data_IF_569180983881
#
_entry.id   IF_569180983881
#
_cell.length_a   1.000
_cell.length_b   1.000
_cell.length_c   1.000
_cell.angle_alpha   90.00
_cell.angle_beta   90.00
_cell.angle_gamma   90.00
#
_symmetry.space_group_name_H-M   'P 1'
#
loop_
_entity.id
_entity.type
_entity.pdbx_description
1 polymer ?
#
# COMPACT_ATOMS: atom_id res chain seq x y z
N UNK A 1 6.81 2.26 65.28
CA UNK A 1 7.59 2.49 64.20
C UNK A 1 7.22 1.77 62.80
N UNK A 2 5.86 2.70 62.19
CA UNK A 2 4.84 2.06 60.70
C UNK A 2 5.42 2.96 59.52
N UNK A 3 6.33 2.15 58.69
CA UNK A 3 6.34 3.08 57.38
C UNK A 3 5.49 2.66 56.42
N UNK A 4 4.87 4.41 56.54
CA UNK A 4 3.94 4.76 55.32
C UNK A 4 4.74 4.21 53.98
N UNK A 5 3.35 3.52 53.63
CA UNK A 5 4.52 3.68 51.92
C UNK A 5 3.83 4.62 51.24
N UNK A 6 4.19 5.87 51.11
CA UNK A 6 4.07 6.83 49.93
C UNK A 6 3.37 6.30 48.76
N UNK A 7 2.39 6.30 48.59
CA UNK A 7 2.14 5.73 46.94
C UNK A 7 2.35 6.96 46.21
N UNK A 8 3.21 6.27 44.85
CA UNK A 8 3.51 7.06 43.94
C UNK A 8 2.22 7.03 42.92
N UNK A 9 1.28 8.58 42.77
CA UNK A 9 0.58 8.36 41.96
C UNK A 9 1.00 7.79 40.59
N UNK A 10 0.24 6.64 40.37
CA UNK A 10 -0.22 5.99 38.76
C UNK A 10 -0.67 6.84 38.43
N UNK A 11 0.34 7.24 37.22
CA UNK A 11 0.27 8.63 35.86
C UNK A 11 -0.27 7.57 35.26
N UNK A 12 -1.87 7.55 34.76
CA UNK A 12 -2.89 7.42 34.27
C UNK A 12 -1.82 6.95 32.42
N UNK A 13 -1.94 5.81 32.29
CA UNK A 13 -1.37 5.33 30.75
C UNK A 13 -2.40 5.95 29.70
N UNK A 14 -2.06 7.14 29.47
CA UNK A 14 -3.05 7.80 28.04
C UNK A 14 -2.93 7.53 27.07
N UNK A 15 -4.27 7.43 26.72
CA UNK A 15 -5.13 6.96 25.57
C UNK A 15 -3.57 6.78 24.14
N UNK A 16 -3.05 6.45 23.78
CA UNK A 16 -2.25 6.14 22.53
C UNK A 16 -2.83 4.87 22.11
N UNK A 17 -3.23 4.35 21.41
CA UNK A 17 -4.19 3.68 20.94
C UNK A 17 -3.55 2.83 19.86
N UNK A 18 -3.09 3.49 18.96
CA UNK A 18 -2.04 2.77 17.63
C UNK A 18 -0.80 3.55 17.50
N UNK A 19 -0.37 2.55 16.64
CA UNK A 19 1.19 3.12 16.04
C UNK A 19 1.31 2.96 14.88
N UNK A 20 1.56 4.01 13.75
CA UNK A 20 1.85 4.26 12.04
C UNK A 20 3.02 3.67 12.37
N UNK A 21 3.56 2.69 11.09
CA UNK A 21 4.86 2.46 10.88
C UNK A 21 5.14 3.58 9.70
N UNK A 22 6.18 3.70 9.45
CA UNK A 22 6.60 4.65 7.91
C UNK A 22 7.95 4.68 8.08
N UNK A 23 8.48 5.21 6.44
CA UNK A 23 9.83 4.77 6.59
C UNK A 23 10.60 6.43 6.46
N UNK A 24 11.42 6.60 7.32
CA UNK A 24 12.27 7.58 7.15
C UNK A 24 12.38 8.51 6.06
N UNK A 25 12.37 7.85 4.76
CA UNK A 25 12.24 8.78 3.76
C UNK A 25 10.55 9.71 2.70
N UNK A 26 9.87 8.98 3.74
CA UNK A 26 8.59 9.18 3.20
C UNK A 26 8.49 10.48 4.19
N UNK A 27 9.00 10.78 5.54
CA UNK A 27 8.75 11.55 6.61
C UNK A 27 9.88 12.74 5.82
N UNK A 28 10.73 12.22 5.04
CA UNK A 28 11.45 13.34 4.16
C UNK A 28 10.70 13.82 3.49
N UNK A 29 10.23 13.38 2.40
CA UNK A 29 9.26 13.99 1.52
C UNK A 29 8.16 14.63 2.22
N UNK A 30 7.60 14.13 2.96
CA UNK A 30 6.12 15.27 3.58
C UNK A 30 6.99 16.51 4.38
N UNK A 31 8.37 16.58 4.81
CA UNK A 31 8.60 17.37 5.51
C UNK A 31 9.48 18.77 4.10
N UNK A 32 9.71 18.38 3.01
CA UNK A 32 10.37 18.74 1.83
C UNK A 32 9.03 19.65 1.31
N UNK A 33 7.92 18.83 1.13
CA UNK A 33 6.27 19.63 0.65
C UNK A 33 5.93 20.67 1.95
N UNK A 34 6.30 20.45 3.11
CA UNK A 34 5.78 21.45 3.67
C UNK A 34 6.95 22.61 4.19
N UNK A 35 8.17 22.45 3.97
CA UNK A 35 8.98 23.75 3.67
C UNK A 35 8.86 24.48 2.65
N UNK A 36 8.45 23.82 1.60
CA UNK A 36 8.40 24.68 0.40
C UNK A 36 7.39 25.63 0.38
N UNK A 37 6.20 25.15 1.13
CA UNK A 37 5.05 25.64 1.37
C UNK A 37 4.79 26.56 2.76
N UNK A 38 5.47 27.61 3.28
CA UNK A 38 5.87 27.99 4.88
C UNK A 38 4.55 28.63 5.14
N UNK A 39 4.01 29.09 4.57
CA UNK A 39 2.93 30.27 4.58
C UNK A 39 1.43 29.98 3.99
N UNK A 40 1.32 28.98 3.28
CA UNK A 40 0.15 28.16 3.00
C UNK A 40 -0.01 26.57 3.38
N UNK A 41 -1.43 26.19 3.09
CA UNK A 41 -1.70 24.69 3.45
C UNK A 41 -1.17 23.86 2.37
N UNK A 42 -0.66 22.81 2.58
CA UNK A 42 0.26 22.19 1.54
C UNK A 42 -0.35 20.44 2.06
N UNK A 43 -0.40 19.62 1.46
CA UNK A 43 -0.82 18.25 1.69
C UNK A 43 -0.65 17.15 0.71
N UNK A 44 -1.33 15.69 0.90
CA UNK A 44 -1.29 14.80 -0.01
C UNK A 44 -1.46 13.62 0.42
N UNK A 45 -1.83 12.22 -0.02
CA UNK A 45 -2.04 11.00 0.37
C UNK A 45 -1.39 10.18 0.96
N UNK A 46 -1.68 8.94 1.71
CA UNK A 46 -0.74 8.16 2.31
C UNK A 46 -1.52 6.50 1.37
N UNK A 47 -0.77 5.48 0.64
CA UNK A 47 -1.05 4.82 0.25
C UNK A 47 -0.04 3.73 1.30
N UNK A 48 -0.75 2.36 2.15
CA UNK A 48 -0.27 1.32 2.48
C UNK A 48 -1.03 0.19 2.55
N UNK A 49 -0.84 -0.32 3.83
CA UNK A 49 -1.80 -1.64 4.45
C UNK A 49 -2.38 -1.15 5.94
N UNK A 50 -2.84 -1.86 6.54
CA UNK A 50 -3.92 -1.71 7.49
C UNK A 50 -3.08 -3.55 8.31
N UNK A 51 -2.35 -3.58 9.25
CA UNK A 51 -1.87 -4.63 10.32
C UNK A 51 -3.13 -5.13 10.23
N UNK A 52 -2.90 -6.98 10.76
CA UNK A 52 -4.33 -7.86 11.45
C UNK A 52 -4.98 -7.06 12.36
N UNK A 53 -3.67 -5.78 13.55
CA UNK A 53 -3.84 -5.45 14.79
C UNK A 53 -4.89 -4.17 14.24
N UNK A 54 -5.08 -3.44 12.95
CA UNK A 54 -5.72 -2.32 12.60
C UNK A 54 -4.69 -1.31 13.17
N UNK A 55 -3.35 -1.41 12.74
CA UNK A 55 -2.47 -0.32 12.83
C UNK A 55 -2.32 -0.15 11.42
N UNK A 56 -1.79 1.39 10.76
CA UNK A 56 -1.25 1.57 9.85
C UNK A 56 -0.48 1.31 9.17
N UNK A 57 0.59 0.75 8.22
CA UNK A 57 1.58 1.17 7.65
C UNK A 57 1.81 1.45 6.34
N UNK A 58 2.11 3.00 6.53
CA UNK A 58 2.41 3.59 4.97
C UNK A 58 3.39 2.58 4.35
N UNK A 59 3.39 3.03 3.64
CA UNK A 59 4.60 2.32 2.41
C UNK A 59 5.53 3.33 1.33
N UNK A 60 4.13 4.38 0.58
CA UNK A 60 4.49 5.58 -0.10
C UNK A 60 3.18 6.70 0.23
N UNK A 61 3.96 7.83 0.26
CA UNK A 61 3.55 9.07 0.44
C UNK A 61 3.39 9.80 -1.03
N UNK A 62 2.35 10.18 -1.50
CA UNK A 62 1.85 11.22 -2.44
C UNK A 62 2.17 12.50 -1.86
N UNK A 63 2.36 13.56 -2.70
CA UNK A 63 2.80 14.53 -2.16
C UNK A 63 2.04 15.96 -3.05
N UNK A 64 1.32 17.03 -2.93
CA UNK A 64 0.47 17.55 -3.76
C UNK A 64 0.33 17.74 -5.35
N UNK A 65 -0.22 17.09 -6.03
CA UNK A 65 -0.44 16.97 -7.22
C UNK A 65 -0.58 18.43 -8.31
N UNK A 66 -0.29 18.62 -9.58
CA UNK A 66 -0.37 19.74 -10.21
C UNK A 66 -1.28 20.60 -10.39
N UNK A 67 -2.35 20.23 -10.17
CA UNK A 67 -3.41 20.76 -10.16
C UNK A 67 -4.04 21.10 -8.55
N UNK A 68 -3.71 20.39 -7.40
CA UNK A 68 -3.64 20.77 -6.01
C UNK A 68 -4.26 22.75 -5.79
N UNK A 69 -4.30 23.16 -5.08
CA UNK A 69 -5.01 24.15 -4.54
C UNK A 69 -4.83 24.91 -3.52
N UNK A 70 -4.17 25.47 -3.00
CA UNK A 70 -3.16 26.35 -1.70
C UNK A 70 -4.19 27.05 -1.39
N UNK A 71 -4.70 27.07 0.23
CA UNK A 71 -4.82 28.45 0.63
C UNK A 71 -4.29 28.58 2.21
N UNK A 72 -4.70 30.10 2.68
CA UNK A 72 -3.52 29.83 3.91
C UNK A 72 -4.34 28.67 4.81
N UNK A 73 -5.20 28.28 4.94
CA UNK A 73 -6.11 27.60 6.22
C UNK A 73 -6.99 26.49 5.53
N UNK A 74 -6.64 26.10 3.90
CA UNK A 74 -7.30 25.14 3.66
C UNK A 74 -6.19 24.76 2.61
N UNK A 75 -6.67 23.42 2.21
CA UNK A 75 -5.88 22.40 1.02
C UNK A 75 -6.77 21.58 0.34
N UNK A 76 -6.61 21.95 -1.24
CA UNK A 76 -7.53 20.90 -1.94
C UNK A 76 -6.45 20.85 -2.83
N UNK A 77 -6.91 19.20 -2.69
CA UNK A 77 -6.55 17.99 -3.55
C UNK A 77 -6.55 18.24 -4.91
N UNK A 78 -5.80 17.57 -5.90
CA UNK A 78 -5.63 16.99 -7.05
C UNK A 78 -6.66 15.81 -7.18
N UNK A 79 -7.74 16.01 -7.65
CA UNK A 79 -8.11 14.51 -7.92
C UNK A 79 -7.91 13.64 -8.78
N UNK A 80 -7.84 14.43 -9.63
CA UNK A 80 -7.38 13.56 -11.32
C UNK A 80 -6.01 12.96 -10.68
N UNK A 81 -4.28 13.05 -10.21
CA UNK A 81 -3.73 12.80 -9.72
C UNK A 81 -3.93 11.95 -8.92
N UNK A 82 -4.42 11.98 -7.85
CA UNK A 82 -4.91 11.07 -6.78
C UNK A 82 -5.52 9.68 -7.11
N UNK A 83 -6.67 9.91 -8.91
CA UNK A 83 -7.23 8.98 -9.03
C UNK A 83 -5.76 8.06 -10.18
N UNK A 84 -5.39 8.77 -10.68
CA UNK A 84 -4.20 7.90 -11.53
C UNK A 84 -3.04 7.30 -10.60
N UNK A 85 -2.50 8.10 -9.90
CA UNK A 85 -1.72 7.53 -8.62
C UNK A 85 -2.12 6.62 -8.12
N UNK A 86 -3.52 6.65 -7.85
CA UNK A 86 -4.07 5.47 -7.09
C UNK A 86 -4.23 4.24 -7.37
N UNK A 87 -4.79 4.18 -9.00
CA UNK A 87 -4.91 3.15 -9.95
C UNK A 87 -3.79 2.42 -10.04
N UNK A 88 -2.40 3.17 -9.75
CA UNK A 88 -1.39 2.68 -10.77
C UNK A 88 -0.79 1.59 -9.13
N UNK A 89 -1.09 2.41 -7.93
CA UNK A 89 -0.42 2.15 -6.69
C UNK A 89 -1.26 0.61 -6.02
N UNK A 90 -2.68 0.68 -6.47
CA UNK A 90 -3.28 -0.41 -6.50
C UNK A 90 -2.92 -1.66 -7.40
N UNK A 91 -3.45 -1.35 -8.29
CA UNK A 91 -3.13 -2.21 -9.63
C UNK A 91 -1.84 -3.13 -9.55
N UNK A 92 -0.36 -2.23 -9.80
CA UNK A 92 0.85 -2.61 -9.96
C UNK A 92 1.52 -3.23 -8.23
N UNK A 93 1.02 -2.85 -6.99
CA UNK A 93 1.77 -3.02 -6.29
C UNK A 93 0.87 -3.24 -5.10
N UNK A 94 -1.03 -2.98 -4.78
CA UNK A 94 -1.78 -3.81 -4.32
C UNK A 94 -1.53 -2.87 -2.93
N UNK A 95 -1.50 -1.59 -3.28
CA UNK A 95 -1.49 -0.63 -1.67
C UNK A 95 -2.67 -0.13 -1.93
N UNK A 96 -3.30 0.13 -0.68
CA UNK A 96 -4.26 0.73 -0.70
C UNK A 96 -4.47 1.86 0.15
N UNK A 97 -5.37 3.01 -0.62
CA UNK A 97 -5.54 4.15 0.27
C UNK A 97 -6.07 4.68 1.54
N UNK A 98 -5.08 4.27 2.48
CA UNK A 98 -4.90 4.89 4.04
C UNK A 98 -5.85 5.54 4.27
N UNK A 99 -5.56 7.37 3.79
CA UNK A 99 -5.27 8.16 4.28
C UNK A 99 -4.74 9.34 4.09
N UNK A 100 -4.34 10.60 4.41
CA UNK A 100 -4.02 11.83 3.98
C UNK A 100 -2.83 12.74 4.66
N UNK A 101 -2.40 13.79 4.89
CA UNK A 101 -1.36 14.36 5.06
C UNK A 101 -1.77 15.84 4.72
N UNK A 102 -1.54 16.88 5.63
CA UNK A 102 -1.92 18.17 5.28
C UNK A 102 -1.38 19.04 6.47
N UNK A 103 -0.47 19.87 6.02
CA UNK A 103 -0.12 21.15 6.62
C UNK A 103 -0.83 21.97 7.69
N UNK A 104 -0.82 22.26 8.39
CA UNK A 104 -1.22 23.54 9.25
C UNK A 104 0.07 24.64 9.35
N UNK A 105 0.78 25.00 8.60
CA UNK A 105 2.26 25.80 8.55
C UNK A 105 2.47 26.42 9.98
N UNK A 106 2.29 27.34 10.21
CA UNK A 106 2.43 28.09 11.34
C UNK A 106 1.23 28.80 12.07
N UNK A 107 -0.02 28.19 11.75
CA UNK A 107 -1.53 28.29 12.44
C UNK A 107 -0.62 27.31 13.74
N UNK A 108 -0.35 26.61 14.24
CA UNK A 108 -0.06 26.15 15.50
C UNK A 108 -0.87 24.93 16.38
N UNK A 109 -1.95 24.45 15.38
CA UNK A 109 -2.98 23.60 15.61
C UNK A 109 -2.38 22.19 15.57
N UNK A 110 -2.22 21.82 15.68
CA UNK A 110 -1.66 19.87 15.76
C UNK A 110 -1.96 19.28 15.84
N UNK A 111 -4.16 19.10 15.88
CA UNK A 111 -4.95 18.25 15.32
C UNK A 111 -5.58 18.65 14.38
N UNK A 112 -6.65 17.53 13.93
CA UNK A 112 -7.51 18.21 12.73
C UNK A 112 -8.04 19.22 13.21
N UNK A 113 -8.38 20.25 12.24
CA UNK A 113 -9.82 21.40 12.47
C UNK A 113 -10.93 20.30 12.30
N UNK A 114 -12.16 21.23 12.75
CA UNK A 114 -13.21 21.22 13.12
C UNK A 114 -13.51 20.82 11.06
N UNK A 115 -13.46 21.43 10.57
CA UNK A 115 -13.49 21.25 8.93
C UNK A 115 -13.24 20.07 8.59
N UNK A 116 -11.72 19.28 8.98
CA UNK A 116 -10.81 18.08 8.95
C UNK A 116 -12.05 17.11 9.03
N UNK A 117 -12.11 17.21 10.56
CA UNK A 117 -12.83 16.21 10.77
C UNK A 117 -13.79 15.67 10.23
N UNK A 118 -15.08 16.86 9.93
CA UNK A 118 -16.21 16.36 9.18
C UNK A 118 -16.14 15.89 8.11
N UNK A 119 -15.14 16.53 6.95
CA UNK A 119 -14.61 16.08 5.58
C UNK A 119 -14.62 14.41 5.90
N UNK A 120 -13.31 13.82 6.81
CA UNK A 120 -12.95 12.63 7.00
C UNK A 120 -14.53 11.87 7.40
N UNK A 121 -14.90 12.33 8.56
CA UNK A 121 -16.37 11.45 8.81
C UNK A 121 -16.77 11.50 8.01
N UNK A 122 -17.40 12.35 6.91
CA UNK A 122 -18.50 12.37 5.86
C UNK A 122 -17.18 11.32 4.88
N UNK A 123 -16.28 11.29 4.32
CA UNK A 123 -15.33 10.38 3.36
C UNK A 123 -15.51 8.68 3.87
N UNK A 124 -15.65 8.81 5.37
CA UNK A 124 -15.73 7.29 6.25
C UNK A 124 -17.09 7.04 5.61
N UNK A 125 -18.29 7.57 5.90
CA UNK A 125 -19.77 7.14 5.83
C UNK A 125 -19.99 7.27 4.02
N UNK A 126 -19.45 8.33 3.44
CA UNK A 126 -20.02 8.19 2.02
C UNK A 126 -19.40 6.65 1.02
N UNK A 127 -18.26 6.38 1.39
CA UNK A 127 -17.06 5.34 0.68
C UNK A 127 -16.92 3.96 1.89
N UNK A 128 -17.99 3.77 2.86
CA UNK A 128 -17.97 2.66 3.75
C UNK A 128 -16.88 2.29 4.28
N UNK A 129 -15.68 3.32 4.37
CA UNK A 129 -14.52 2.89 5.62
C UNK A 129 -14.34 2.85 6.65
N UNK A 130 -13.71 1.51 7.21
CA UNK A 130 -13.98 1.32 8.67
C UNK A 130 -13.01 2.20 9.54
N UNK A 131 -11.83 3.03 8.24
CA UNK A 131 -11.02 3.91 9.27
C UNK A 131 -10.25 4.60 7.98
N UNK A 132 -9.50 5.81 8.64
CA UNK A 132 -8.66 6.80 8.01
C UNK A 132 -7.37 7.56 8.55
N UNK A 133 -6.84 7.23 8.20
CA UNK A 133 -5.50 8.02 8.79
C UNK A 133 -5.26 9.13 8.46
N UNK A 134 -5.49 10.33 9.31
CA UNK A 134 -4.66 11.72 8.69
C UNK A 134 -3.48 12.12 9.87
N UNK A 135 -2.45 12.54 8.82
CA UNK A 135 -1.11 12.88 9.28
C UNK A 135 -1.17 14.89 9.53
N UNK A 136 -0.84 15.28 10.78
CA UNK A 136 -0.78 16.56 10.81
C UNK A 136 0.56 17.32 10.97
N UNK A 137 0.99 18.34 9.96
CA UNK A 137 2.15 18.63 9.71
C UNK A 137 2.70 19.77 10.29
N UNK A 138 2.62 20.37 10.84
CA UNK A 138 3.31 21.94 11.59
C UNK A 138 4.52 22.26 11.58
N UNK A 139 4.52 23.57 11.15
CA UNK A 139 6.55 24.12 11.05
C UNK A 139 6.92 24.91 13.07
N UNK A 140 7.40 24.33 13.72
CA UNK A 140 7.45 25.44 15.04
C UNK A 140 9.32 25.67 14.83
N UNK A 141 9.56 26.29 15.51
CA UNK A 141 11.14 26.13 16.09
C UNK A 141 11.42 25.36 16.71
N UNK A 142 13.04 25.05 16.32
CA UNK A 142 13.92 23.68 17.04
C UNK A 142 13.65 24.12 18.15
N UNK A 143 13.68 24.71 18.51
CA UNK A 143 14.34 25.09 19.79
C UNK A 143 12.69 24.78 21.30
N UNK A 144 11.80 24.94 20.66
CA UNK A 144 10.45 24.93 21.20
C UNK A 144 10.06 23.31 20.98
N UNK A 145 10.02 22.54 20.35
CA UNK A 145 9.96 20.72 20.40
C UNK A 145 10.57 20.04 21.92
N UNK A 146 9.87 19.59 22.60
CA UNK A 146 10.34 19.32 23.70
C UNK A 146 11.21 18.04 23.75
N UNK A 147 12.77 17.81 24.07
CA UNK A 147 13.70 16.73 24.01
C UNK A 147 12.93 15.70 24.84
N UNK A 148 12.70 14.53 24.04
CA UNK A 148 12.74 12.95 24.60
C UNK A 148 11.13 12.63 24.14
N UNK A 149 10.20 13.45 23.72
CA UNK A 149 8.91 12.05 23.16
C UNK A 149 8.80 11.83 21.82
N UNK A 150 9.93 12.04 20.93
CA UNK A 150 9.57 11.65 19.47
C UNK A 150 11.21 11.43 18.81
N UNK A 151 10.62 10.72 17.42
CA UNK A 151 12.16 10.34 16.64
C UNK A 151 12.42 11.75 15.98
N UNK A 152 13.77 12.44 15.43
CA UNK A 152 14.04 13.74 14.78
C UNK A 152 15.42 12.73 13.72
N UNK A 153 14.81 13.91 13.07
CA UNK A 153 15.73 13.90 12.02
C UNK A 153 16.50 15.18 11.96
N UNK A 154 17.86 14.88 11.87
CA UNK A 154 18.68 15.87 11.83
C UNK A 154 19.55 16.27 10.82
N UNK A 155 19.16 16.95 9.37
CA UNK A 155 20.12 16.97 8.33
C UNK A 155 21.58 17.47 9.04
N UNK A 156 22.49 16.69 8.59
CA UNK A 156 24.13 16.60 8.87
C UNK A 156 24.81 16.68 7.81
N UNK A 157 25.11 17.62 6.48
CA UNK A 157 25.33 17.02 5.62
C UNK A 157 26.01 18.54 4.99
N UNK A 158 25.80 20.11 5.63
CA UNK A 158 26.30 20.37 4.92
C UNK A 158 26.62 21.95 6.37
N UNK A 159 26.81 21.27 7.75
CA UNK A 159 27.50 22.38 8.64
C UNK A 159 26.66 23.60 8.70
N UNK A 160 25.55 23.69 8.24
CA UNK A 160 24.74 25.19 8.37
C UNK A 160 23.53 25.38 9.17
N UNK A 161 23.07 23.55 8.97
CA UNK A 161 21.33 23.15 9.74
C UNK A 161 21.98 23.22 11.39
N UNK A 162 23.27 23.54 12.33
CA UNK A 162 23.17 23.67 13.39
C UNK A 162 22.91 25.24 14.03
N UNK A 163 22.07 26.15 13.13
CA UNK A 163 21.55 27.22 13.74
C UNK A 163 20.76 27.15 14.91
N UNK A 164 20.82 27.47 15.76
CA UNK A 164 19.62 28.23 17.28
C UNK A 164 18.43 28.78 16.47
N UNK A 165 17.38 28.55 16.23
CA UNK A 165 16.48 29.06 15.77
C UNK A 165 16.19 28.58 14.39
N UNK A 166 16.34 27.34 13.68
CA UNK A 166 15.32 26.83 12.76
C UNK A 166 14.63 26.28 12.57
N UNK A 167 13.68 26.20 11.28
CA UNK A 167 12.31 25.68 11.77
C UNK A 167 12.21 24.39 11.12
N UNK A 168 11.72 23.11 12.09
CA UNK A 168 11.53 22.12 12.09
C UNK A 168 10.16 21.95 11.45
N UNK A 169 9.80 20.64 10.72
CA UNK A 169 8.11 20.06 10.65
C UNK A 169 7.90 19.00 11.72
N UNK A 170 7.10 19.42 12.39
CA UNK A 170 6.81 18.01 13.01
C UNK A 170 4.83 17.69 12.77
N UNK A 171 5.45 16.35 12.91
CA UNK A 171 4.06 15.59 12.56
C UNK A 171 3.27 14.77 13.29
N UNK A 172 2.36 14.62 13.46
CA UNK A 172 1.09 14.15 14.33
C UNK A 172 0.17 13.04 13.74
N UNK A 173 -0.03 12.16 13.95
CA UNK A 173 -1.39 11.07 13.44
C UNK A 173 -2.53 10.84 14.02
N UNK A 174 -3.66 11.26 13.82
CA UNK A 174 -4.91 11.01 13.71
C UNK A 174 -5.74 9.62 13.08
N UNK A 175 -5.81 9.03 13.89
CA UNK A 175 -6.82 7.62 12.86
C UNK A 175 -8.50 8.03 13.46
N UNK A 176 -9.20 8.11 12.67
CA UNK A 176 -10.87 8.02 12.17
C UNK A 176 -11.47 6.50 12.01
N UNK A 177 -12.20 6.24 12.56
CA UNK A 177 -12.91 4.93 12.75
C UNK A 177 -14.21 5.01 12.72
N UNK A 178 -15.15 4.45 11.73
CA UNK A 178 -16.79 4.62 11.88
C UNK A 178 -16.88 4.00 12.72
N UNK A 179 -17.76 5.46 13.36
CA UNK A 179 -18.84 5.11 14.42
C UNK A 179 -18.11 5.86 15.82
N UNK A 180 -16.95 6.10 15.53
CA UNK A 180 -16.16 6.93 16.71
C UNK A 180 -16.39 8.85 16.46
N UNK A 181 -16.57 9.39 17.17
CA UNK A 181 -16.94 10.79 17.01
C UNK A 181 -15.72 11.40 16.64
N UNK A 182 -14.68 11.17 17.79
CA UNK A 182 -13.22 11.79 18.10
C UNK A 182 -12.11 11.11 17.61
N UNK A 183 -10.80 11.70 16.61
CA UNK A 183 -10.33 10.82 16.17
C UNK A 183 -9.11 10.11 17.25
N UNK A 184 -8.44 9.06 17.72
CA UNK A 184 -7.64 8.37 17.85
C UNK A 184 -6.32 9.20 17.53
N UNK A 185 -5.23 9.75 18.66
CA UNK A 185 -4.36 9.77 18.60
C UNK A 185 -3.19 8.97 18.54
N UNK A 186 -1.92 8.81 17.68
CA UNK A 186 -1.25 7.52 17.43
C UNK A 186 0.00 8.14 18.02
N UNK A 187 0.97 6.59 17.60
CA UNK A 187 2.59 7.33 17.78
C UNK A 187 3.37 6.94 16.42
N UNK A 188 3.88 6.77 16.48
CA UNK A 188 5.41 6.58 15.17
C UNK A 188 6.13 5.52 15.75
N UNK A 189 6.25 4.54 14.51
CA UNK A 189 7.20 3.47 14.21
C UNK A 189 7.99 3.98 13.26
N UNK A 190 9.40 4.57 13.42
CA UNK A 190 10.07 5.06 11.81
C UNK A 190 10.96 3.74 11.57
N UNK A 191 10.72 3.27 10.25
CA UNK A 191 11.82 2.56 9.98
C UNK A 191 13.27 2.84 8.76
N UNK A 192 13.90 2.69 9.40
CA UNK A 192 15.50 3.65 8.57
C UNK A 192 15.30 3.60 7.33
N UNK A 193 15.79 4.35 6.41
CA UNK A 193 15.46 3.96 4.83
C UNK A 193 14.35 4.54 4.24
N UNK A 194 14.14 3.63 2.90
CA UNK A 194 13.27 4.35 2.15
C UNK A 194 12.33 2.58 1.83
N UNK A 195 11.00 2.63 1.78
CA UNK A 195 10.10 1.36 1.34
C UNK A 195 10.73 0.82 -0.26
N UNK A 196 11.28 0.03 -0.45
CA UNK A 196 11.30 -1.36 -1.34
C UNK A 196 10.00 -0.85 -2.69
N UNK A 197 8.82 -0.54 -1.96
CA UNK A 197 7.38 -0.51 -2.86
C UNK A 197 7.52 1.17 -3.51
N UNK A 198 7.98 2.08 -2.54
CA UNK A 198 8.07 3.39 -2.94
C UNK A 198 9.22 3.57 -3.99
N UNK A 199 10.23 2.90 -4.14
CA UNK A 199 11.06 2.80 -5.58
C UNK A 199 10.69 2.42 -6.40
N UNK A 200 10.03 1.19 -6.25
CA UNK A 200 9.52 0.79 -7.56
C UNK A 200 8.26 1.16 -7.87
N UNK A 201 7.22 1.93 -7.27
CA UNK A 201 6.75 3.07 -8.00
C UNK A 201 7.03 4.24 -8.57
N UNK A 202 7.93 4.95 -7.70
CA UNK A 202 8.83 6.20 -8.57
C UNK A 202 8.95 5.50 -9.89
N UNK A 203 9.98 4.45 -9.73
CA UNK A 203 10.63 3.81 -10.90
C UNK A 203 9.63 3.60 -11.91
N UNK A 204 8.03 3.28 -11.96
CA UNK A 204 6.98 2.86 -12.67
C UNK A 204 6.45 3.96 -13.10
N UNK A 205 6.76 5.16 -12.21
CA UNK A 205 6.13 6.66 -12.46
C UNK A 205 4.65 6.76 -11.64
N UNK A 206 4.05 5.96 -11.38
CA UNK A 206 3.19 5.92 -9.96
C UNK A 206 2.83 6.80 -9.13
N UNK A 207 4.11 7.39 -9.10
CA UNK A 207 4.32 8.50 -7.91
C UNK A 207 5.68 9.66 -8.84
N UNK A 208 4.98 11.15 -8.60
CA UNK A 208 6.10 11.62 -9.06
C UNK A 208 7.16 12.30 -7.90
N UNK A 209 8.61 12.23 -8.56
CA UNK A 209 9.67 13.14 -7.83
C UNK A 209 9.49 13.53 -6.81
N UNK A 210 10.34 13.35 -5.49
CA UNK A 210 10.11 14.29 -4.45
C UNK A 210 11.09 15.65 -5.00
N UNK A 211 10.91 16.52 -3.97
CA UNK A 211 11.92 17.85 -4.21
C UNK A 211 13.12 17.90 -4.01
N UNK A 212 14.15 18.02 -4.52
CA UNK A 212 15.74 17.68 -4.27
C UNK A 212 16.19 17.98 -2.85
N UNK A 213 15.42 19.19 -2.47
CA UNK A 213 15.63 19.36 -0.88
C UNK A 213 14.61 19.16 0.10
N UNK A 214 15.35 18.20 1.18
CA UNK A 214 14.74 17.05 1.98
C UNK A 214 15.98 18.51 3.53
N UNK A 215 14.28 18.33 4.63
CA UNK A 215 14.66 19.80 6.02
C UNK A 215 14.46 18.61 6.76
N UNK A 216 14.57 19.11 7.80
CA UNK A 216 14.35 18.33 9.11
C UNK A 216 12.62 18.27 9.98
N UNK A 217 12.48 16.99 10.50
CA UNK A 217 11.58 16.82 10.58
C UNK A 217 11.69 16.14 12.07
N UNK A 218 10.23 15.64 12.90
CA UNK A 218 10.31 15.52 14.52
C UNK A 218 8.80 15.01 14.20
N UNK A 219 8.81 13.97 14.77
CA UNK A 219 7.33 13.12 14.94
C UNK A 219 7.31 12.78 16.51
N UNK A 220 5.55 13.13 16.95
CA UNK A 220 5.39 13.11 18.00
C UNK A 220 4.37 12.52 18.34
N UNK A 221 4.28 11.09 19.88
CA UNK A 221 4.77 10.39 19.72
C UNK A 221 5.53 9.76 18.92
N UNK A 222 7.03 9.51 18.89
CA UNK A 222 7.91 8.07 18.16
C UNK A 222 8.98 7.45 18.83
N UNK A 223 9.54 6.59 18.30
CA UNK A 223 10.27 5.40 18.59
C UNK A 223 11.21 5.12 16.94
N UNK A 224 12.51 4.74 17.09
CA UNK A 224 13.05 4.41 15.81
C UNK A 224 13.31 3.05 16.23
N UNK A 225 12.79 2.11 14.70
CA UNK A 225 13.46 0.88 14.58
C UNK A 225 14.43 1.02 13.37
N UNK A 226 15.28 0.35 13.52
CA UNK A 226 15.79 0.29 12.44
C UNK A 226 15.15 -0.71 11.34
N UNK A 227 15.07 -0.07 10.53
CA UNK A 227 14.16 -1.37 9.00
C UNK A 227 14.68 -2.78 9.59
N UNK A 228 13.63 -3.88 9.83
CA UNK A 228 14.40 -5.03 10.56
C UNK A 228 14.70 -5.16 8.30
N UNK A 229 15.97 -5.51 8.03
CA UNK A 229 16.08 -6.22 7.06
C UNK A 229 15.23 -7.29 7.22
N UNK A 230 14.28 -7.82 6.57
CA UNK A 230 14.30 -9.08 6.11
C UNK A 230 15.46 -9.60 5.61
N UNK A 231 15.70 -10.70 6.21
CA UNK A 231 16.50 -11.86 5.86
C UNK A 231 15.94 -11.90 4.52
N UNK A 232 16.73 -11.61 3.77
CA UNK A 232 16.28 -11.73 2.09
C UNK A 232 15.51 -12.61 1.88
N UNK A 233 13.96 -12.76 1.39
CA UNK A 233 12.89 -13.69 1.62
C UNK A 233 13.78 -14.55 1.54
N UNK A 234 13.55 -15.73 2.00
CA UNK A 234 14.63 -17.03 1.95
C UNK A 234 13.29 -17.99 0.52
N UNK A 235 12.19 -17.77 0.35
CA UNK A 235 11.51 -18.60 -0.01
C UNK A 235 11.21 -18.05 -1.77
N UNK A 236 12.16 -19.13 -2.45
CA UNK A 236 11.93 -18.69 -3.78
C UNK A 236 10.99 -17.76 -4.59
N UNK A 237 9.69 -17.54 -3.92
CA UNK A 237 8.64 -16.80 -4.87
C UNK A 237 8.69 -15.56 -4.54
N UNK A 238 9.53 -14.81 -3.99
CA UNK A 238 10.30 -13.84 -3.55
C UNK A 238 10.94 -13.04 -4.17
N UNK A 239 12.00 -14.11 -4.92
CA UNK A 239 12.54 -13.43 -6.13
C UNK A 239 12.38 -12.81 -6.83
N UNK A 240 13.26 -12.67 -7.85
CA UNK A 240 12.30 -11.59 -8.92
C UNK A 240 12.11 -12.68 -10.04
N UNK A 241 12.80 -14.02 -10.21
CA UNK A 241 12.41 -14.85 -11.27
C UNK A 241 11.34 -15.61 -10.83
N UNK A 242 11.11 -15.54 -9.37
CA UNK A 242 10.17 -16.62 -8.84
C UNK A 242 8.53 -15.63 -9.17
N UNK A 243 8.74 -14.53 -8.72
CA UNK A 243 7.86 -13.43 -8.93
C UNK A 243 7.35 -13.58 -10.72
N UNK A 244 8.03 -13.09 -11.23
CA UNK A 244 8.01 -13.71 -12.64
C UNK A 244 7.16 -14.81 -13.12
N UNK A 245 8.04 -16.42 -12.64
CA UNK A 245 7.20 -17.30 -12.69
C UNK A 245 5.56 -17.39 -12.78
N UNK A 246 5.43 -16.77 -11.10
CA UNK A 246 4.13 -17.12 -10.87
C UNK A 246 3.35 -15.89 -11.68
N UNK A 247 3.42 -14.80 -12.20
CA UNK A 247 2.96 -14.11 -12.76
C UNK A 247 2.19 -14.83 -14.38
N UNK A 248 3.51 -15.22 -14.89
CA UNK A 248 3.51 -15.97 -15.84
C UNK A 248 2.07 -17.10 -15.63
N UNK A 249 2.40 -18.08 -14.62
CA UNK A 249 1.60 -19.16 -14.34
C UNK A 249 0.01 -18.92 -14.56
N UNK A 250 -0.02 -17.42 -13.71
CA UNK A 250 -1.52 -16.97 -13.08
C UNK A 250 -1.64 -17.04 -14.60
N UNK A 251 -1.22 -15.64 -15.61
CA UNK A 251 -1.31 -15.68 -17.01
C UNK A 251 -2.18 -16.50 -17.63
N UNK A 252 -1.12 -17.62 -17.93
CA UNK A 252 -1.59 -18.63 -18.60
C UNK A 252 -3.07 -19.46 -18.13
N UNK A 253 -2.85 -19.40 -16.58
CA UNK A 253 -3.85 -20.46 -16.17
C UNK A 253 -5.23 -19.74 -15.81
N UNK A 254 -5.39 -18.45 -16.18
CA UNK A 254 -6.61 -18.06 -16.80
C UNK A 254 -6.96 -17.95 -17.75
N UNK A 255 -6.35 -18.05 -18.50
CA UNK A 255 -6.50 -18.62 -20.13
C UNK A 255 -7.04 -19.95 -19.59
N UNK A 256 -6.62 -20.57 -18.89
CA UNK A 256 -7.15 -22.48 -19.20
C UNK A 256 -8.07 -22.55 -18.30
N UNK A 257 -8.59 -22.25 -17.43
CA UNK A 257 -9.59 -22.61 -16.36
C UNK A 257 -10.39 -21.12 -15.66
N UNK A 258 -11.09 -21.91 -15.54
CA UNK A 258 -12.37 -20.81 -14.93
C UNK A 258 -12.34 -20.20 -14.05
N UNK A 259 -11.55 -20.31 -12.87
CA UNK A 259 -11.05 -19.82 -11.23
C UNK A 259 -9.56 -20.32 -11.31
N UNK A 260 -8.70 -19.41 -10.33
CA UNK A 260 -7.39 -19.57 -10.19
C UNK A 260 -6.76 -18.60 -9.14
N UNK A 261 -6.28 -19.37 -8.00
CA UNK A 261 -6.15 -18.35 -6.56
C UNK A 261 -4.68 -19.02 -6.75
N UNK A 262 -3.79 -18.27 -6.23
CA UNK A 262 -2.25 -18.42 -5.60
C UNK A 262 -2.56 -18.41 -3.89
N UNK A 263 -2.03 -19.13 -3.40
CA UNK A 263 -2.59 -19.20 -1.69
C UNK A 263 -0.82 -19.45 -1.10
N UNK A 264 -0.87 -19.39 0.01
CA UNK A 264 0.71 -19.61 0.87
C UNK A 264 0.10 -20.36 2.05
N UNK A 265 0.24 -21.29 1.95
CA UNK A 265 0.50 -21.92 3.48
C UNK A 265 1.61 -21.34 4.45
N UNK A 266 1.06 -20.54 5.85
CA UNK A 266 2.29 -19.52 6.70
C UNK A 266 3.30 -20.64 7.08
N UNK A 267 2.44 -22.07 7.63
CA UNK A 267 3.39 -23.18 8.46
C UNK A 267 3.94 -23.58 7.60
N UNK A 268 4.53 -24.08 6.34
CA UNK A 268 4.87 -24.89 5.81
C UNK A 268 5.68 -24.12 4.95
N UNK A 269 5.21 -22.70 4.38
CA UNK A 269 5.96 -21.99 3.16
C UNK A 269 5.69 -22.54 1.75
N UNK A 270 4.74 -23.61 1.72
CA UNK A 270 4.33 -24.54 0.55
C UNK A 270 3.03 -23.64 0.14
N UNK A 271 3.76 -22.49 -1.34
CA UNK A 271 2.93 -22.36 -2.40
C UNK A 271 1.95 -23.34 -3.20
N UNK A 272 0.68 -22.71 -3.14
CA UNK A 272 -0.62 -23.79 -3.95
C UNK A 272 -0.97 -22.56 -5.09
N UNK A 273 -0.78 -23.02 -6.15
CA UNK A 273 -1.61 -22.34 -7.48
C UNK A 273 -2.75 -23.20 -7.25
N UNK A 274 -4.06 -22.99 -7.11
CA UNK A 274 -5.28 -23.42 -7.34
C UNK A 274 -6.03 -23.43 -8.46
N UNK A 275 -6.93 -24.28 -9.11
CA UNK A 275 -7.58 -24.01 -10.38
C UNK A 275 -8.85 -24.86 -10.01
N UNK A 276 -10.21 -24.26 -10.66
CA UNK A 276 -10.95 -25.04 -11.02
C UNK A 276 -11.30 -26.25 -12.24
N UNK A 277 -11.36 -27.71 -12.28
CA UNK A 277 -11.75 -28.25 -13.22
C UNK A 277 -13.45 -28.53 -13.47
N UNK A 278 -13.86 -29.21 -14.72
CA UNK A 278 -14.87 -29.85 -14.52
C UNK A 278 -15.18 -31.38 -13.32
N UNK A 279 -13.90 -31.47 -13.01
CA UNK A 279 -13.24 -32.85 -11.71
C UNK A 279 -13.19 -32.05 -10.33
N UNK A 280 -13.43 -30.73 -10.31
CA UNK A 280 -13.19 -30.13 -8.78
C UNK A 280 -12.34 -29.24 -8.79
N UNK A 281 -11.98 -29.20 -7.53
CA UNK A 281 -10.84 -28.00 -7.40
C UNK A 281 -9.66 -28.54 -7.18
N UNK A 282 -8.08 -28.35 -7.67
CA UNK A 282 -7.31 -29.23 -7.70
C UNK A 282 -6.12 -27.74 -7.45
N UNK A 283 -4.94 -28.21 -7.29
CA UNK A 283 -3.85 -27.72 -6.81
C UNK A 283 -2.60 -27.60 -7.56
N UNK A 284 -1.44 -26.72 -7.68
CA UNK A 284 -0.02 -27.12 -7.82
C UNK A 284 0.64 -27.09 -6.58
N UNK A 285 0.82 -27.57 -5.76
CA UNK A 285 1.43 -27.32 -4.49
C UNK A 285 3.11 -27.10 -4.88
N UNK A 286 3.95 -26.12 -4.92
CA UNK A 286 5.34 -25.84 -4.73
C UNK A 286 5.97 -25.67 -3.53
N UNK A 287 6.76 -26.78 -3.33
CA UNK A 287 7.67 -26.38 -2.09
C UNK A 287 8.53 -25.68 -1.66
N UNK A 288 8.52 -25.30 -0.96
CA UNK A 288 9.79 -23.90 0.00
C UNK A 288 11.45 -24.26 -0.83
N UNK A 289 11.81 -25.77 -1.44
CA UNK A 289 13.29 -25.76 -2.18
C UNK A 289 12.85 -25.65 -3.80
N UNK A 290 11.51 -25.14 -4.66
CA UNK A 290 11.44 -25.14 -5.68
C UNK A 290 12.25 -24.08 -6.24
N UNK A 291 13.38 -23.85 -7.37
CA UNK A 291 12.71 -25.43 -8.76
C UNK A 291 13.44 -26.69 -8.29
N UNK A 292 14.40 -27.04 -7.02
CA UNK A 292 15.70 -27.53 -6.71
C UNK A 292 14.43 -28.93 -6.24
N UNK A 293 13.75 -28.64 -5.66
CA UNK A 293 12.56 -29.37 -5.62
C UNK A 293 11.11 -29.63 -6.67
N UNK A 294 10.83 -30.94 -6.57
CA UNK A 294 9.23 -31.23 -7.72
C UNK A 294 7.90 -30.54 -7.36
N UNK A 295 7.56 -29.86 -7.54
CA UNK A 295 5.87 -29.73 -7.50
C UNK A 295 5.17 -30.80 -7.37
N UNK A 296 3.93 -30.42 -6.92
CA UNK A 296 3.06 -31.73 -6.95
C UNK A 296 1.49 -31.11 -7.26
N UNK A 297 1.10 -32.09 -7.88
CA UNK A 297 -0.36 -31.78 -8.25
C UNK A 297 -1.07 -32.78 -7.34
N UNK A 298 -2.25 -31.76 -6.14
CA UNK A 298 -3.19 -31.83 -5.30
C UNK A 298 -4.63 -32.19 -5.90
N UNK A 299 -5.37 -33.59 -6.49
CA UNK A 299 -6.61 -33.85 -6.47
C UNK A 299 -7.69 -33.03 -5.32
N UNK A 300 -8.97 -32.74 -5.70
CA UNK A 300 -9.94 -32.58 -5.15
C UNK A 300 -10.20 -33.70 -4.05
N UNK A 301 -9.47 -35.12 -4.00
CA UNK A 301 -9.96 -35.98 -2.87
C UNK A 301 -8.49 -35.76 -2.14
N UNK A 302 -7.55 -34.89 -2.13
CA UNK A 302 -6.74 -35.22 -1.59
C UNK A 302 -4.99 -35.98 -1.93
N UNK A 303 -5.25 -36.67 -3.07
CA UNK A 303 -4.20 -36.91 -3.40
C UNK A 303 -3.24 -36.41 -4.07
N UNK A 304 -1.61 -36.53 -3.85
CA UNK A 304 -0.57 -35.86 -4.30
C UNK A 304 0.51 -36.35 -5.43
N UNK A 305 0.28 -36.24 -6.56
CA UNK A 305 1.25 -36.87 -7.35
C UNK A 305 1.90 -35.80 -8.04
N UNK A 306 3.76 -36.52 -8.43
CA UNK A 306 4.56 -34.98 -8.96
C UNK A 306 4.14 -34.49 -10.21
N UNK A 307 4.53 -33.82 -10.27
CA UNK A 307 4.77 -32.82 -11.88
C UNK A 307 6.32 -32.89 -12.53
N UNK A 308 6.58 -33.66 -13.09
CA UNK A 308 7.89 -33.74 -13.55
C UNK A 308 7.85 -32.63 -14.55
N UNK A 309 7.38 -31.69 -15.42
CA UNK A 309 7.08 -30.70 -16.29
C UNK A 309 7.48 -29.26 -15.28
N UNK A 310 7.77 -29.29 -14.48
CA UNK A 310 7.85 -27.88 -14.05
C UNK A 310 9.15 -27.58 -13.78
N UNK A 311 9.72 -26.91 -15.42
CA UNK A 311 10.99 -26.24 -15.26
C UNK A 311 10.73 -25.11 -15.42
N UNK A 312 11.78 -24.52 -14.65
CA UNK A 312 11.94 -22.73 -14.02
C UNK A 312 11.23 -21.77 -14.59
N UNK A 313 11.46 -21.70 -16.20
CA UNK A 313 11.50 -21.25 -17.12
C UNK A 313 9.96 -21.37 -18.09
N UNK A 314 9.72 -22.35 -17.41
CA UNK A 314 8.83 -22.72 -18.50
C UNK A 314 6.75 -23.06 -17.77
N UNK A 315 6.42 -21.78 -17.26
CA UNK A 315 5.00 -22.21 -16.29
C UNK A 315 4.28 -22.92 -17.27
N UNK A 316 3.70 -22.53 -18.57
CA UNK A 316 3.19 -23.22 -19.58
C UNK A 316 3.52 -24.38 -19.86
N UNK A 317 4.61 -25.26 -20.11
CA UNK A 317 4.50 -26.81 -20.40
C UNK A 317 4.34 -27.46 -18.85
N UNK A 318 4.19 -26.91 -17.53
CA UNK A 318 3.81 -27.32 -16.17
C UNK A 318 2.15 -27.43 -16.17
N UNK A 319 1.34 -26.36 -17.03
CA UNK A 319 0.15 -26.08 -16.83
C UNK A 319 -0.41 -27.10 -18.19
N UNK A 320 0.18 -27.68 -19.24
CA UNK A 320 0.07 -28.24 -19.90
C UNK A 320 -0.19 -30.12 -19.95
N UNK A 321 0.80 -30.40 -18.68
CA UNK A 321 1.37 -31.39 -18.05
C UNK A 321 0.09 -31.84 -17.12
N UNK A 322 -0.12 -30.50 -16.40
CA UNK A 322 -1.16 -30.73 -15.24
C UNK A 322 -2.41 -30.85 -15.95
N UNK A 323 -2.73 -30.19 -17.11
CA UNK A 323 -4.29 -30.55 -17.86
C UNK A 323 -4.43 -31.45 -18.72
N UNK A 324 -3.13 -32.40 -18.58
CA UNK A 324 -2.99 -33.85 -18.89
C UNK A 324 -3.19 -34.82 -18.06
N UNK A 325 -2.97 -34.53 -16.55
CA UNK A 325 -3.26 -35.56 -15.37
C UNK A 325 -4.72 -35.18 -14.97
N UNK A 326 -5.23 -33.91 -15.16
CA UNK A 326 -6.25 -33.53 -14.19
C UNK A 326 -7.59 -34.21 -15.58
N UNK A 327 -7.20 -34.32 -16.49
CA UNK A 327 -8.42 -34.92 -17.87
C UNK A 327 -9.30 -33.94 -18.27
N UNK A 328 -9.29 -33.17 -19.54
CA UNK A 328 -10.30 -32.47 -20.16
C UNK A 328 -11.38 -31.20 -19.02
N UNK A 329 -10.56 -30.55 -18.32
CA UNK A 329 -11.34 -28.80 -18.35
C UNK A 329 -12.00 -28.59 -19.92
N UNK A 330 -12.97 -28.43 -20.40
CA UNK A 330 -14.05 -28.02 -21.49
C UNK A 330 -13.38 -26.56 -22.17
N UNK A 331 -12.34 -27.59 -22.92
CA UNK A 331 -13.23 -27.28 -24.79
C UNK A 331 -11.81 -27.96 -25.60
N UNK A 332 -12.42 -28.85 -26.60
CA UNK A 332 -11.96 -29.51 -27.80
C UNK A 332 -13.19 -29.32 -28.77
N UNK A 333 -13.20 -28.64 -29.74
CA UNK A 333 -12.45 -28.08 -30.81
C UNK A 333 -12.91 -28.78 -31.78
N UNK A 334 -13.10 -28.24 -32.97
CA UNK A 334 -12.22 -27.80 -34.33
C UNK A 334 -12.09 -27.09 -35.28
N UNK A 335 -10.64 -26.47 -35.66
CA UNK A 335 -10.09 -26.77 -36.70
C UNK A 335 -9.02 -25.35 -37.06
N UNK A 336 -7.77 -25.95 -36.87
CA UNK A 336 -6.90 -25.24 -38.10
C UNK A 336 -5.80 -26.21 -38.13
N UNK A 337 -5.76 -25.97 -39.50
CA UNK A 337 -4.11 -27.13 -40.45
C UNK A 337 -3.56 -25.75 -40.55
N UNK A 338 -2.30 -25.70 -40.84
CA UNK A 338 -1.53 -24.36 -41.30
C UNK A 338 -2.20 -24.73 -42.88
N UNK A 339 -2.29 -23.10 -43.31
CA UNK A 339 -1.96 -22.94 -44.94
C UNK A 339 -1.79 -21.22 -44.87
N UNK A 340 -0.63 -20.94 -45.29
CA UNK A 340 0.16 -20.20 -46.20
C UNK A 340 -1.54 -18.95 -46.88
N UNK A 341 -0.89 -17.89 -46.59
CA UNK A 341 -1.16 -16.44 -47.86
C UNK A 341 -2.67 -16.59 -48.10
N UNK A 342 -3.46 -15.90 -47.91
CA UNK A 342 -3.29 -14.50 -48.60
C UNK A 342 -3.65 -13.34 -48.45
N UNK A 343 -3.61 -12.43 -48.52
CA UNK A 343 -3.50 -10.74 -47.90
C UNK A 343 -5.41 -10.42 -48.93
N UNK A 344 -5.90 -9.75 -48.23
CA UNK A 344 -7.00 -8.73 -48.84
C UNK A 344 -7.11 -7.67 -47.26
N UNK A 345 -7.61 -6.08 -47.92
CA UNK A 345 -8.26 -5.47 -47.09
C UNK A 345 -9.61 -5.85 -47.54
N UNK A 346 -10.44 -5.73 -45.99
CA UNK A 346 -11.65 -4.26 -46.69
C UNK A 346 -12.20 -4.32 -44.55
N UNK A 347 -11.94 -3.07 -44.26
CA UNK A 347 -12.83 -2.35 -43.78
C UNK A 347 -14.42 -2.96 -43.49
N UNK A 348 -14.67 -3.20 -41.79
CA UNK A 348 -15.40 -3.12 -41.05
C UNK A 348 -16.29 -1.77 -40.70
N UNK A 349 -17.79 -1.88 -40.72
CA UNK A 349 -18.71 -0.23 -40.25
C UNK A 349 -19.16 -1.18 -38.92
N UNK A 350 -18.82 0.26 -37.98
CA UNK A 350 -19.67 -0.10 -36.69
C UNK A 350 -21.27 -0.30 -37.46
N UNK A 351 -21.91 -1.05 -36.14
CA UNK A 351 -22.78 -0.13 -35.04
C UNK A 351 -22.94 -1.20 -33.72
N UNK A 352 -23.77 -0.21 -33.27
CA UNK A 352 -24.60 0.14 -31.66
C UNK A 352 -24.35 -0.57 -30.43
N UNK A 353 -24.26 0.31 -29.68
CA UNK A 353 -24.97 -0.37 -27.64
C UNK A 353 -26.15 -1.41 -28.26
N UNK A 354 -26.09 -2.37 -26.57
CA UNK A 354 -26.96 -2.86 -25.74
C UNK A 354 -26.59 -2.86 -24.42
N UNK A 355 -27.51 -2.47 -23.73
CA UNK A 355 -27.36 -2.29 -22.33
C UNK A 355 -27.63 -3.54 -21.93
N UNK A 356 -27.43 -3.63 -20.28
CA UNK A 356 -27.75 -4.14 -19.35
C UNK A 356 -27.27 -5.56 -19.24
N UNK A 357 -26.35 -6.25 -17.67
CA UNK A 357 -26.97 -6.86 -16.53
C UNK A 357 -25.54 -6.45 -15.94
N UNK A 358 -26.43 -6.26 -14.60
CA UNK A 358 -25.45 -6.41 -13.10
C UNK A 358 -24.30 -7.49 -12.95
N UNK A 359 -23.38 -7.01 -12.73
CA UNK A 359 -22.74 -8.38 -11.43
C UNK A 359 -21.88 -7.34 -10.72
N UNK A 360 -22.01 -7.41 -9.25
CA UNK A 360 -21.17 -7.09 -8.79
C UNK A 360 -19.61 -6.78 -7.93
N UNK A 361 -18.53 -6.00 -8.56
CA UNK A 361 -17.62 -5.80 -8.39
C UNK A 361 -17.30 -5.66 -6.84
N UNK A 362 -15.91 -6.61 -6.77
CA UNK A 362 -15.30 -6.49 -5.56
C UNK A 362 -14.49 -5.47 -5.29
N UNK A 363 -14.66 -3.98 -5.58
CA UNK A 363 -13.63 -2.99 -5.70
C UNK A 363 -13.62 -2.62 -4.75
N UNK A 364 -12.59 -2.37 -3.67
CA UNK A 364 -12.22 -1.74 -2.85
C UNK A 364 -12.13 -0.08 -3.07
N UNK A 365 -13.26 1.08 -3.46
CA UNK A 365 -13.41 2.02 -3.12
C UNK A 365 -11.89 3.20 -2.92
N UNK A 366 -12.17 3.74 -4.34
CA UNK A 366 -11.11 5.12 -4.46
C UNK A 366 -12.63 5.93 -4.16
N UNK A 367 -12.10 7.12 -3.09
CA UNK A 367 -13.75 8.00 -2.54
C UNK A 367 -13.90 8.40 -3.87
N UNK A 368 -15.10 9.25 -3.99
CA UNK A 368 -15.92 9.63 -5.25
C UNK A 368 -14.87 10.88 -5.01
N UNK A 369 -14.35 11.49 -6.00
CA UNK A 369 -13.95 12.73 -6.06
C UNK A 369 -14.62 13.86 -5.10
N UNK A 370 -16.08 14.04 -4.74
CA UNK A 370 -16.76 15.22 -4.63
C UNK A 370 -16.77 15.25 -3.25
N UNK A 371 -16.11 14.71 -2.83
CA UNK A 371 -16.28 14.27 -1.25
C UNK A 371 -14.94 14.64 -0.47
N UNK A 372 -13.85 15.15 -0.94
CA UNK A 372 -12.33 15.35 -0.52
C UNK A 372 -12.42 16.91 -0.93
N UNK A 373 -12.99 17.61 -0.09
CA UNK A 373 -12.98 19.12 -0.25
C UNK A 373 -12.84 19.37 1.06
N UNK A 374 -11.91 20.13 1.96
CA UNK A 374 -11.74 20.50 3.08
C UNK A 374 -12.71 22.02 3.19
N UNK A 375 -13.19 22.54 4.11
CA UNK A 375 -13.70 24.17 4.29
C UNK A 375 -12.90 24.79 5.59
#
# INVERSE_FOLDING_TARGET
MGRTRTSVPCQAAGDTDFRVTVYEADLDHIAAWVLDHPAIETGGNLFGFWTHSGSPAIQVVLGPGPGARHQSAAFFQDVDYLRDSGERLQHDHGLQHIGDWHSHHRIGLDRPSGGDAATVHRTLQTNGFPRFLTCIATLRDADDVPPGEGVRRVHASDGRSARRGGEVVVLHAYLFEAGRAEPRRGSWSVLSGRSPISTTAERAGATRPTPRQTGPWWVVPGTTRTAVRHAEPTAWYSTGWGRDFLLRLDEIGRRAYPSTAITVNTDSGELAYRFTTGGGQYAVAFPDGFPDRRPELVSPDGGREPVDTAHPDRPGELLREVRGLTGRGATEDPHTHPTSEERTDVMDPAPAAAAGAGEADPGALLPDPDVVQSD
#
